data_IF_250357080789
#
_entry.id   IF_250357080789
#
_cell.length_a   1.000
_cell.length_b   1.000
_cell.length_c   1.000
_cell.angle_alpha   90.00
_cell.angle_beta   90.00
_cell.angle_gamma   90.00
#
_symmetry.space_group_name_H-M   'P 1'
#
loop_
_entity.id
_entity.type
_entity.pdbx_description
1 polymer ?
#
# COMPACT_ATOMS: atom_id res chain seq x y z
N UNK A 1 7.66 -11.86 14.19
CA UNK A 1 6.68 -12.44 15.04
C UNK A 1 6.86 -12.35 16.44
N UNK A 2 7.83 -12.92 17.16
CA UNK A 2 7.93 -12.47 19.25
C UNK A 2 7.81 -11.49 19.07
N UNK A 3 8.55 -10.25 19.10
CA UNK A 3 8.42 -9.23 18.98
C UNK A 3 7.32 -8.42 19.26
N UNK A 4 6.24 -8.75 18.68
CA UNK A 4 5.11 -7.77 18.41
C UNK A 4 3.82 -9.09 19.39
N UNK A 5 4.01 -9.66 19.75
CA UNK A 5 3.28 -10.50 21.18
C UNK A 5 4.15 -10.07 22.17
N UNK A 6 5.36 -9.71 22.06
CA UNK A 6 5.70 -9.03 23.93
C UNK A 6 5.08 -8.01 24.20
N UNK A 7 4.86 -7.08 22.97
CA UNK A 7 4.32 -5.80 23.04
C UNK A 7 2.85 -5.79 23.55
N UNK A 8 2.06 -6.42 22.87
CA UNK A 8 0.65 -6.95 22.99
C UNK A 8 0.69 -6.93 24.62
N UNK A 9 1.55 -7.98 25.05
CA UNK A 9 1.20 -8.11 26.49
C UNK A 9 1.61 -7.28 27.89
N UNK A 10 2.12 -6.09 27.09
CA UNK A 10 3.01 -4.98 28.09
C UNK A 10 2.03 -4.12 28.02
N UNK A 11 0.93 -3.88 27.02
CA UNK A 11 -0.31 -2.48 27.33
C UNK A 11 -1.68 -2.82 27.36
N UNK A 12 -2.27 -3.98 27.76
CA UNK A 12 -3.70 -4.80 27.46
C UNK A 12 -3.73 -5.14 29.13
N UNK A 13 -2.94 -5.44 30.11
CA UNK A 13 -3.20 -6.41 31.26
C UNK A 13 -3.27 -7.72 31.23
N UNK A 14 -3.49 -8.36 32.64
CA UNK A 14 -3.11 -9.68 32.53
C UNK A 14 -4.21 -10.44 32.16
N UNK A 15 -5.39 -10.19 31.76
CA UNK A 15 -6.49 -10.69 31.06
C UNK A 15 -5.84 -11.10 29.82
N UNK A 16 -6.41 -12.56 29.45
CA UNK A 16 -5.80 -13.56 28.29
C UNK A 16 -6.58 -12.90 27.30
N UNK A 17 -5.72 -12.15 26.61
CA UNK A 17 -6.22 -11.74 25.17
C UNK A 17 -6.15 -12.85 24.43
N UNK A 18 -6.94 -14.14 24.19
CA UNK A 18 -6.18 -14.80 23.24
C UNK A 18 -6.47 -14.69 21.94
N UNK A 19 -5.45 -14.78 21.31
CA UNK A 19 -5.97 -13.86 19.32
C UNK A 19 -7.18 -14.48 18.99
N UNK A 20 -7.39 -15.93 19.34
CA UNK A 20 -8.29 -16.60 18.37
C UNK A 20 -9.25 -15.98 18.17
N UNK A 21 -10.16 -14.90 19.34
CA UNK A 21 -11.23 -14.25 19.28
C UNK A 21 -11.40 -12.83 18.56
N UNK A 22 -10.06 -12.40 18.17
CA UNK A 22 -10.21 -11.11 17.06
C UNK A 22 -9.91 -11.13 15.99
N UNK A 23 -10.44 -10.11 15.00
CA UNK A 23 -10.08 -9.86 13.88
C UNK A 23 -9.04 -9.03 13.41
N UNK A 24 -8.58 -9.56 12.57
CA UNK A 24 -6.90 -9.31 12.00
C UNK A 24 -7.15 -8.15 11.02
N UNK A 25 -7.26 -7.14 11.18
CA UNK A 25 -7.25 -6.19 9.72
C UNK A 25 -5.43 -6.03 9.46
N UNK A 26 -5.84 -6.54 8.07
CA UNK A 26 -4.19 -6.37 7.12
C UNK A 26 -4.09 -5.01 6.45
N UNK A 27 -2.89 -4.17 6.44
CA UNK A 27 -2.78 -3.43 5.45
C UNK A 27 -2.50 -4.46 4.34
N UNK A 28 -2.60 -3.35 3.05
CA UNK A 28 -1.82 -4.31 1.96
C UNK A 28 -0.41 -4.22 1.22
N UNK A 29 -0.12 -2.67 1.28
CA UNK A 29 0.89 -2.44 0.21
C UNK A 29 2.40 -2.51 1.10
N UNK A 30 3.25 -3.30 0.57
CA UNK A 30 4.32 -3.95 1.66
C UNK A 30 4.03 -4.78 2.89
N UNK A 31 3.24 -5.28 3.10
CA UNK A 31 2.35 -5.60 4.13
C UNK A 31 2.32 -7.55 3.71
N UNK A 32 1.20 -7.51 2.53
CA UNK A 32 0.82 -8.92 2.09
C UNK A 32 1.99 -8.76 0.64
N UNK A 33 2.58 -7.97 0.66
CA UNK A 33 3.97 -8.24 -0.61
C UNK A 33 5.05 -7.10 0.01
N UNK A 34 6.37 -7.77 -0.38
CA UNK A 34 7.26 -6.59 -0.03
C UNK A 34 7.50 -5.76 -1.49
N UNK A 35 8.18 -4.41 -1.42
CA UNK A 35 8.13 -3.46 -2.12
C UNK A 35 9.94 -3.43 -1.93
N UNK A 36 10.23 -4.29 -3.07
CA UNK A 36 11.93 -3.76 -3.83
C UNK A 36 12.45 -2.78 -3.76
N UNK A 37 13.71 -2.25 -3.76
CA UNK A 37 14.10 -0.88 -4.11
C UNK A 37 14.05 -0.21 -5.32
N UNK A 38 14.28 -1.87 -6.64
CA UNK A 38 13.95 -1.53 -7.53
C UNK A 38 12.42 -0.90 -8.26
N UNK A 39 10.98 -2.25 -7.21
CA UNK A 39 10.13 -1.83 -7.41
C UNK A 39 9.66 0.00 -6.82
N UNK A 40 10.57 -0.10 -5.33
CA UNK A 40 10.23 1.36 -4.78
C UNK A 40 10.38 2.62 -6.02
N UNK A 41 11.54 2.18 -6.87
CA UNK A 41 11.69 2.85 -7.80
C UNK A 41 10.98 3.32 -9.21
N UNK A 42 10.34 2.30 -9.49
CA UNK A 42 9.29 1.72 -10.69
C UNK A 42 7.90 2.64 -9.85
N UNK A 43 7.75 3.06 -8.62
CA UNK A 43 6.27 3.37 -7.82
C UNK A 43 7.04 5.20 -7.79
N UNK A 44 7.97 5.55 -7.90
CA UNK A 44 8.56 6.93 -8.22
C UNK A 44 8.24 7.50 -9.87
N UNK A 45 8.62 6.54 -10.32
CA UNK A 45 8.52 6.94 -11.48
C UNK A 45 7.12 7.10 -12.35
N UNK A 46 6.08 6.10 -11.95
CA UNK A 46 4.66 6.05 -11.97
C UNK A 46 4.26 7.10 -11.26
N UNK A 47 4.46 7.61 -10.23
CA UNK A 47 4.16 9.08 -9.53
C UNK A 47 4.53 10.32 -10.63
N UNK A 48 5.82 10.44 -10.67
CA UNK A 48 6.54 11.81 -11.31
C UNK A 48 5.73 11.31 -12.93
N UNK A 49 5.55 10.31 -13.88
CA UNK A 49 4.48 10.26 -14.95
C UNK A 49 3.17 10.87 -14.83
N UNK A 50 3.04 10.68 -13.88
CA UNK A 50 1.49 10.83 -13.60
C UNK A 50 1.23 12.49 -12.87
N UNK A 51 2.21 13.09 -12.56
CA UNK A 51 2.32 14.28 -12.77
C UNK A 51 2.37 15.43 -13.93
N UNK A 52 3.43 14.17 -14.44
CA UNK A 52 3.90 15.45 -15.80
C UNK A 52 3.09 15.17 -17.37
N UNK A 53 1.97 13.89 -17.32
CA UNK A 53 1.72 13.49 -17.96
C UNK A 53 0.17 13.87 -17.93
N UNK A 54 -0.53 13.54 -17.06
CA UNK A 54 -1.65 13.45 -16.62
C UNK A 54 -2.52 14.34 -16.26
N UNK A 55 -1.17 15.26 -15.36
CA UNK A 55 -1.12 16.60 -14.39
C UNK A 55 -1.30 17.45 -14.97
N UNK A 56 -0.68 17.33 -15.96
CA UNK A 56 0.49 18.53 -16.55
C UNK A 56 1.14 19.65 -16.25
N UNK A 57 1.88 19.07 -15.00
CA UNK A 57 2.74 19.61 -14.06
C UNK A 57 4.72 19.84 -14.89
N UNK A 58 4.44 21.51 -14.63
CA UNK A 58 6.11 21.80 -16.24
C UNK A 58 7.10 21.27 -15.58
N UNK A 59 7.36 20.64 -15.49
CA UNK A 59 8.70 19.61 -15.07
C UNK A 59 8.91 18.77 -16.17
N UNK A 60 10.56 18.58 -16.31
CA UNK A 60 10.44 17.07 -17.05
C UNK A 60 11.11 16.21 -16.02
N UNK A 61 10.86 15.03 -16.71
CA UNK A 61 11.18 13.69 -15.73
C UNK A 61 12.11 13.52 -14.92
N UNK A 62 13.06 13.71 -14.98
CA UNK A 62 14.28 13.92 -13.92
C UNK A 62 13.88 14.84 -12.93
N UNK A 63 13.05 16.30 -12.96
CA UNK A 63 12.76 16.94 -12.12
C UNK A 63 11.50 16.63 -11.50
N UNK A 64 10.89 15.92 -12.09
CA UNK A 64 9.44 15.34 -11.26
C UNK A 64 9.89 14.13 -10.39
N UNK A 65 10.53 13.31 -10.91
CA UNK A 65 11.40 11.83 -10.06
C UNK A 65 12.08 12.69 -9.15
N UNK A 66 13.01 13.36 -8.99
CA UNK A 66 13.16 14.31 -8.03
C UNK A 66 12.79 14.49 -6.83
N UNK A 67 11.34 15.35 -7.36
CA UNK A 67 10.79 15.99 -6.66
C UNK A 67 9.84 14.72 -5.62
N UNK A 68 9.03 13.90 -6.32
CA UNK A 68 8.63 12.68 -5.40
C UNK A 68 9.73 11.94 -4.53
N UNK A 69 11.29 11.84 -4.22
CA UNK A 69 11.72 11.56 -3.62
C UNK A 69 12.14 12.56 -2.43
N UNK A 70 11.84 13.92 -2.78
CA UNK A 70 11.79 15.33 -1.77
C UNK A 70 10.85 14.76 -0.69
N UNK A 71 9.12 14.94 -1.42
CA UNK A 71 7.76 14.61 -1.34
C UNK A 71 8.01 13.51 -0.25
N UNK A 72 8.68 12.22 -0.55
CA UNK A 72 8.82 11.38 0.57
C UNK A 72 9.03 11.90 2.02
N UNK A 73 10.67 12.59 1.66
CA UNK A 73 11.14 12.59 2.50
C UNK A 73 10.19 13.96 3.62
N UNK A 74 9.67 14.71 3.01
CA UNK A 74 9.27 15.99 3.56
C UNK A 74 7.46 15.45 4.42
N UNK A 75 6.83 14.90 3.38
CA UNK A 75 5.45 14.83 3.48
C UNK A 75 5.08 13.16 4.00
N UNK A 76 6.09 12.13 3.64
CA UNK A 76 5.86 10.90 4.05
C UNK A 76 4.29 10.25 2.38
N UNK A 77 4.90 10.95 1.51
CA UNK A 77 4.08 10.96 0.27
C UNK A 77 4.65 11.71 -0.55
N UNK A 78 4.20 10.44 -1.93
CA UNK A 78 5.19 10.80 -3.14
C UNK A 78 4.98 12.31 -4.03
N UNK A 79 3.27 11.78 -3.76
CA UNK A 79 2.52 12.78 -4.85
C UNK A 79 2.00 14.21 -4.25
N UNK A 80 2.47 14.14 -2.59
CA UNK A 80 2.10 15.45 -2.21
C UNK A 80 2.67 16.97 -2.27
N UNK A 81 4.03 16.76 -2.50
CA UNK A 81 4.97 17.83 -2.59
C UNK A 81 4.33 18.89 -4.05
N UNK A 82 3.45 18.35 -5.38
CA UNK A 82 2.72 18.40 -6.23
C UNK A 82 1.35 18.91 -5.99
N UNK A 83 1.05 18.88 -4.78
CA UNK A 83 -0.43 18.79 -4.52
C UNK A 83 0.03 20.38 -3.39
N UNK A 84 1.19 20.90 -2.93
CA UNK A 84 1.35 21.60 -1.77
C UNK A 84 2.55 22.49 -3.16
N UNK A 85 3.08 22.38 -3.71
CA UNK A 85 3.81 23.71 -4.61
C UNK A 85 3.46 23.91 -5.78
N UNK A 86 2.39 22.97 -6.61
CA UNK A 86 1.79 22.79 -8.34
C UNK A 86 0.54 23.20 -7.78
N UNK A 87 -0.15 23.18 -7.26
CA UNK A 87 -2.02 23.68 -6.86
C UNK A 87 -2.39 22.17 -7.83
N UNK A 88 -1.81 20.95 -7.25
CA UNK A 88 -2.75 19.91 -8.13
C UNK A 88 -3.84 19.45 -6.78
N UNK A 89 -4.91 19.26 -7.44
CA UNK A 89 -5.67 18.49 -6.69
C UNK A 89 -5.16 17.28 -6.05
N UNK A 90 -5.45 17.32 -4.68
CA UNK A 90 -5.44 16.27 -3.95
C UNK A 90 -6.10 14.67 -5.14
N UNK A 91 -7.18 14.55 -5.26
CA UNK A 91 -7.94 13.36 -5.54
C UNK A 91 -7.64 13.18 -6.75
N UNK A 92 -7.25 14.11 -7.68
CA UNK A 92 -6.54 14.08 -9.05
C UNK A 92 -5.10 13.80 -8.93
N UNK A 93 -4.40 13.94 -8.26
CA UNK A 93 -3.30 13.37 -8.24
C UNK A 93 -3.13 11.54 -7.86
N UNK A 94 -3.92 11.54 -6.77
CA UNK A 94 -4.45 9.98 -5.93
C UNK A 94 -4.69 9.61 -7.08
N UNK A 95 -5.80 9.12 -8.23
CA UNK A 95 -6.21 9.08 -8.99
C UNK A 95 -5.26 8.54 -10.19
N UNK A 96 -4.31 9.56 -10.98
CA UNK A 96 -3.49 9.53 -11.52
C UNK A 96 -2.40 8.52 -11.31
N UNK A 97 -2.05 8.95 -10.03
CA UNK A 97 -0.83 7.97 -9.46
C UNK A 97 -1.11 6.58 -9.60
N UNK A 98 -2.50 6.13 -8.72
CA UNK A 98 -3.04 4.90 -9.23
C UNK A 98 -3.76 3.56 -10.01
N UNK A 99 -3.83 4.56 -11.03
CA UNK A 99 -4.56 4.17 -12.40
C UNK A 99 -2.75 3.58 -12.68
N UNK A 100 -1.55 3.82 -12.92
CA UNK A 100 -0.29 4.24 -13.06
C UNK A 100 0.59 3.03 -12.67
N UNK A 101 -0.07 2.57 -11.20
CA UNK A 101 0.94 2.20 -10.37
C UNK A 101 1.09 0.48 -10.83
N UNK A 102 2.73 0.24 -11.18
CA UNK A 102 3.02 -0.96 -11.78
C UNK A 102 2.97 -1.92 -10.82
N UNK A 103 1.77 -3.08 -11.40
CA UNK A 103 1.72 -4.79 -10.66
C UNK A 103 2.41 -5.86 -10.78
N UNK A 104 2.77 -5.76 -12.56
CA UNK A 104 3.41 -6.83 -12.70
C UNK A 104 5.13 -7.34 -11.81
N UNK A 105 5.82 -5.89 -11.40
CA UNK A 105 6.72 -6.26 -10.40
C UNK A 105 6.72 -7.12 -8.75
N UNK A 106 5.10 -7.35 -8.70
CA UNK A 106 5.14 -7.28 -7.10
C UNK A 106 5.38 -8.69 -6.95
N UNK A 107 6.41 -9.29 -6.31
CA UNK A 107 6.73 -10.83 -5.79
C UNK A 107 5.97 -10.91 -4.48
N UNK A 108 5.33 -11.59 -4.37
CA UNK A 108 4.05 -12.41 -3.72
C UNK A 108 5.17 -13.04 -2.55
N UNK A 109 5.12 -12.76 -1.27
CA UNK A 109 5.72 -14.19 -0.21
C UNK A 109 5.15 -15.98 -0.45
N UNK A 110 6.18 -16.09 -0.44
CA UNK A 110 6.27 -17.28 -0.19
C UNK A 110 5.12 -18.28 0.63
N UNK A 111 3.94 -19.41 0.21
CA UNK A 111 3.46 -19.98 1.23
C UNK A 111 2.34 -19.01 2.34
N UNK A 112 2.54 -17.70 1.54
CA UNK A 112 1.85 -16.65 2.37
C UNK A 112 0.23 -16.86 2.98
N UNK A 113 -0.57 -17.62 1.56
CA UNK A 113 -1.86 -18.05 1.52
C UNK A 113 -2.00 -18.91 2.28
N UNK A 114 -1.45 -20.10 2.27
CA UNK A 114 -1.31 -20.71 3.94
C UNK A 114 -1.19 -20.76 5.08
N UNK A 115 0.15 -19.97 5.15
CA UNK A 115 -0.19 -18.94 6.61
C UNK A 115 -1.36 -18.08 7.19
N UNK A 116 -2.09 -17.09 6.41
CA UNK A 116 -3.03 -16.91 6.61
C UNK A 116 -4.48 -17.87 6.96
N UNK A 117 -4.47 -18.79 6.18
CA UNK A 117 -5.49 -19.73 6.51
C UNK A 117 -4.87 -20.92 7.78
N UNK A 118 -3.46 -20.64 8.08
CA UNK A 118 -3.98 -21.58 9.63
C UNK A 118 -4.04 -20.48 10.63
N UNK A 119 -4.35 -18.99 10.49
CA UNK A 119 -5.09 -18.47 11.49
C UNK A 119 -6.07 -18.62 11.47
N UNK A 120 -7.11 -18.75 13.36
CA UNK A 120 -8.17 -19.06 13.02
C UNK A 120 -8.97 -17.64 13.52
N UNK A 121 -8.44 -16.55 12.92
CA UNK A 121 -9.23 -15.63 13.25
C UNK A 121 -9.81 -15.24 11.87
N UNK A 122 -11.20 -14.17 11.84
CA UNK A 122 -11.61 -13.33 10.51
C UNK A 122 -10.47 -12.37 10.18
N UNK A 123 -10.16 -12.39 9.02
CA UNK A 123 -9.66 -11.77 8.49
C UNK A 123 -9.80 -10.25 7.02
N UNK A 124 -9.85 -9.05 7.54
CA UNK A 124 -9.53 -8.41 6.37
C UNK A 124 -8.63 -7.45 6.43
N UNK A 125 -8.39 -6.91 4.68
CA UNK A 125 -8.03 -6.08 4.37
C UNK A 125 -8.51 -4.94 4.65
N UNK A 126 -7.68 -3.39 5.02
CA UNK A 126 -8.18 -2.22 4.59
C UNK A 126 -6.57 -1.54 4.25
N UNK A 127 -6.92 -0.72 3.27
CA UNK A 127 -5.85 -0.60 2.54
C UNK A 127 -6.47 1.33 1.43
N UNK A 128 -4.70 1.68 1.85
CA UNK A 128 -5.21 3.13 1.00
C UNK A 128 -5.27 3.68 -0.35
N UNK A 129 -5.19 2.16 -1.25
CA UNK A 129 -5.00 2.33 -2.62
C UNK A 129 -6.45 1.80 -2.39
N UNK A 130 -6.68 2.34 -4.50
CA UNK A 130 -8.32 2.13 -4.92
C UNK A 130 -8.57 0.85 -5.18
N UNK A 131 -10.16 0.46 -4.73
CA UNK A 131 -10.59 -1.19 -4.65
C UNK A 131 -10.13 -1.44 -6.09
N UNK A 132 -9.82 -0.95 -7.17
CA UNK A 132 -9.19 -1.64 -8.49
C UNK A 132 -8.18 -2.27 -7.97
N UNK A 133 -7.11 -1.31 -7.67
CA UNK A 133 -5.66 -1.38 -7.65
C UNK A 133 -5.77 -2.60 -6.27
N UNK A 134 -6.44 -2.37 -5.65
CA UNK A 134 -6.17 -3.96 -4.06
C UNK A 134 -6.99 -4.97 -5.08
N UNK A 135 -8.03 -5.04 -5.49
CA UNK A 135 -8.12 -6.21 -6.41
C UNK A 135 -7.36 -6.78 -7.47
N UNK A 136 -7.09 -5.56 -8.28
CA UNK A 136 -5.09 -6.52 -9.50
C UNK A 136 -4.45 -7.22 -8.35
N UNK A 137 -4.15 -6.28 -7.31
CA UNK A 137 -3.01 -6.75 -6.71
C UNK A 137 -3.47 -8.06 -5.78
N UNK A 138 -4.30 -8.25 -5.15
CA UNK A 138 -4.51 -9.68 -4.68
C UNK A 138 -4.68 -11.22 -5.70
N UNK A 139 -5.42 -10.31 -6.92
CA UNK A 139 -5.21 -11.70 -7.78
C UNK A 139 -4.13 -11.40 -8.09
N UNK A 140 -2.91 -10.89 -8.49
CA UNK A 140 -1.76 -11.38 -8.86
C UNK A 140 -0.81 -11.55 -7.64
N UNK A 141 -1.30 -11.70 -6.24
CA UNK A 141 -0.32 -12.23 -5.17
C UNK A 141 -1.08 -13.52 -4.95
N UNK A 142 -2.27 -14.00 -5.64
CA UNK A 142 -2.90 -14.90 -5.21
C UNK A 142 -3.73 -15.28 -3.80
N UNK A 143 -4.47 -14.01 -3.52
CA UNK A 143 -4.77 -13.93 -2.34
C UNK A 143 -6.59 -13.26 -2.90
N UNK A 144 -6.78 -13.37 -3.85
CA UNK A 144 -8.07 -12.66 -4.21
C UNK A 144 -9.47 -13.13 -3.93
N UNK A 145 -9.02 -14.77 -3.99
CA UNK A 145 -10.41 -15.40 -3.77
C UNK A 145 -10.35 -15.95 -1.85
N UNK A 146 -9.47 -15.75 -1.20
CA UNK A 146 -9.16 -15.83 -0.09
C UNK A 146 -10.25 -14.36 0.98
N UNK A 147 -9.58 -13.20 -0.09
CA UNK A 147 -10.00 -12.13 0.91
C UNK A 147 -10.87 -11.59 -0.20
N UNK A 148 -11.81 -12.13 -0.78
CA UNK A 148 -13.04 -11.39 -1.24
C UNK A 148 -14.14 -11.53 -0.52
N UNK A 149 -14.83 -10.20 -0.37
CA UNK A 149 -15.39 -9.51 -0.21
C UNK A 149 -15.54 -9.07 1.28
N UNK A 150 -13.81 -9.13 1.80
CA UNK A 150 -13.74 -8.66 2.80
C UNK A 150 -12.45 -8.01 2.31
N UNK A 151 -12.10 -7.44 1.56
CA UNK A 151 -10.74 -5.69 1.45
C UNK A 151 -11.84 -4.71 1.15
N UNK A 152 -11.37 -3.48 1.96
CA UNK A 152 -11.99 -2.21 2.07
C UNK A 152 -11.20 -0.91 1.75
N UNK A 153 -11.21 -0.38 1.00
CA UNK A 153 -10.24 0.58 0.21
C UNK A 153 -10.71 2.14 0.45
N UNK A 154 -9.96 2.99 0.75
CA UNK A 154 -10.57 4.56 1.04
C UNK A 154 -11.08 5.26 -0.89
N UNK A 155 -11.98 5.40 -0.76
CA UNK A 155 -12.42 6.04 -2.02
C UNK A 155 -13.79 6.82 -1.47
#
# INVERSE_FOLDING_TARGET
MLKLLGLIKKNFGEDEVTLADKTIIWDLDNTLYRITPEFADMLDEATAIAAIEDLGVPLNFEEAKAKVKESYMTYRDGGEIFVQQYGIDPEAMFQAYHKRKPIAPIVPYENLLEKLESLPNEQYIFSTSTHEVCEKILKHIGLYDFFKGRFYSVE
#
